data_IF_336713388075
#
_entry.id   IF_336713388075
#
_cell.length_a   1.000
_cell.length_b   1.000
_cell.length_c   1.000
_cell.angle_alpha   90.00
_cell.angle_beta   90.00
_cell.angle_gamma   90.00
#
_symmetry.space_group_name_H-M   'P 1'
#
loop_
_entity.id
_entity.type
_entity.pdbx_description
1 polymer ?
#
# COMPACT_ATOMS: atom_id res chain seq x y z
N UNK A 1 -85.96 17.61 10.09
CA UNK A 1 -85.10 17.29 9.41
C UNK A 1 -84.39 16.24 9.33
N UNK A 2 -84.37 15.31 8.22
CA UNK A 2 -83.54 14.34 7.98
C UNK A 2 -82.16 14.38 7.96
N UNK A 3 -81.18 13.93 9.22
CA UNK A 3 -79.52 14.24 9.01
C UNK A 3 -79.66 13.77 7.58
N UNK A 4 -78.43 14.38 7.04
CA UNK A 4 -78.23 13.50 5.47
C UNK A 4 -76.72 12.51 5.90
N UNK A 5 -76.75 11.00 6.81
CA UNK A 5 -75.86 10.18 7.01
C UNK A 5 -75.11 10.16 5.93
N UNK A 6 -75.39 10.27 4.32
CA UNK A 6 -74.57 10.23 2.89
C UNK A 6 -73.24 10.99 3.22
N UNK A 7 -73.40 12.29 4.05
CA UNK A 7 -72.26 13.26 3.93
C UNK A 7 -71.42 12.53 4.92
N UNK A 8 -71.72 12.08 5.89
CA UNK A 8 -70.94 11.79 6.80
C UNK A 8 -69.63 10.35 6.36
N UNK A 9 -70.56 9.57 5.55
CA UNK A 9 -69.96 8.34 5.26
C UNK A 9 -69.23 8.58 4.20
N UNK A 10 -69.13 9.94 3.04
CA UNK A 10 -68.33 10.56 2.07
C UNK A 10 -67.02 10.63 2.94
N UNK A 11 -67.31 11.61 4.08
CA UNK A 11 -65.98 12.26 4.57
C UNK A 11 -65.21 10.92 5.24
N UNK A 12 -65.66 10.18 5.87
CA UNK A 12 -64.87 8.97 6.12
C UNK A 12 -64.28 8.23 4.74
N UNK A 13 -64.81 7.74 3.81
CA UNK A 13 -64.24 7.29 2.97
C UNK A 13 -63.08 8.11 2.38
N UNK A 14 -63.31 9.28 1.86
CA UNK A 14 -62.40 10.44 1.55
C UNK A 14 -61.07 10.47 2.59
N UNK A 15 -61.26 10.11 3.87
CA UNK A 15 -60.07 10.20 4.57
C UNK A 15 -59.28 8.80 4.71
N UNK A 16 -59.92 8.13 4.50
CA UNK A 16 -59.91 6.69 4.75
C UNK A 16 -58.54 6.23 2.93
N UNK A 17 -59.04 7.13 1.72
CA UNK A 17 -58.61 7.01 0.94
C UNK A 17 -57.44 8.23 0.97
N UNK A 18 -56.87 8.91 1.61
CA UNK A 18 -55.98 9.98 2.14
C UNK A 18 -55.02 9.21 2.37
N UNK A 19 -55.14 8.41 4.04
CA UNK A 19 -54.51 7.29 4.78
C UNK A 19 -54.06 6.75 3.89
N UNK A 20 -54.47 5.85 3.29
CA UNK A 20 -54.06 4.59 2.22
C UNK A 20 -53.20 4.96 1.18
N UNK A 21 -53.56 6.51 0.08
CA UNK A 21 -52.68 6.88 -0.39
C UNK A 21 -51.10 7.75 0.43
N UNK A 22 -51.17 8.38 1.28
CA UNK A 22 -50.04 8.65 2.55
C UNK A 22 -49.32 7.09 2.75
N UNK A 23 -49.77 6.21 2.59
CA UNK A 23 -49.32 4.66 3.33
C UNK A 23 -48.90 4.05 2.14
N UNK A 24 -49.22 4.36 0.76
CA UNK A 24 -48.93 4.04 -0.49
C UNK A 24 -47.44 4.55 -0.80
N UNK A 25 -47.40 5.60 -0.90
CA UNK A 25 -46.08 6.96 -0.84
C UNK A 25 -45.00 6.58 -0.08
N UNK A 26 -45.31 6.98 1.16
CA UNK A 26 -44.51 6.15 2.18
C UNK A 26 -43.78 4.61 1.97
N UNK A 27 -44.41 3.90 1.78
CA UNK A 27 -44.23 2.26 1.20
C UNK A 27 -43.20 2.18 0.21
N UNK A 28 -43.60 3.29 -1.23
CA UNK A 28 -43.25 3.21 -2.27
C UNK A 28 -41.68 3.83 -1.84
N UNK A 29 -41.44 4.48 -1.15
CA UNK A 29 -40.24 5.28 -0.92
C UNK A 29 -39.18 4.38 0.17
N UNK A 30 -39.87 4.04 1.42
CA UNK A 30 -38.96 3.14 1.95
C UNK A 30 -38.30 1.79 1.05
N UNK A 31 -39.50 1.10 0.06
CA UNK A 31 -38.99 0.00 -0.85
C UNK A 31 -37.79 0.79 -1.71
N UNK A 32 -38.07 2.15 -1.97
CA UNK A 32 -36.52 2.65 -3.09
C UNK A 32 -35.48 2.72 -2.10
N UNK A 33 -36.25 3.25 -0.72
CA UNK A 33 -34.23 3.58 -0.01
C UNK A 33 -34.46 1.86 0.53
N UNK A 34 -34.50 0.78 0.61
CA UNK A 34 -34.08 -0.32 0.89
C UNK A 34 -33.57 -0.87 -0.39
N UNK A 35 -33.88 -0.93 -1.70
CA UNK A 35 -33.48 -1.41 -2.72
C UNK A 35 -31.71 -0.44 -3.31
N UNK A 36 -32.03 0.91 -2.59
CA UNK A 36 -30.77 1.45 -3.14
C UNK A 36 -29.83 1.61 -1.87
N UNK A 37 -30.04 0.82 -0.73
CA UNK A 37 -29.21 0.20 0.58
C UNK A 37 -28.64 -0.91 -0.19
N UNK A 38 -29.61 -1.93 -0.48
CA UNK A 38 -29.15 -3.37 -0.73
C UNK A 38 -28.06 -3.36 -2.23
N UNK A 39 -28.43 -2.14 -3.12
CA UNK A 39 -26.94 -1.99 -4.29
C UNK A 39 -26.04 -1.55 -3.66
N UNK A 40 -26.13 -0.52 -3.08
CA UNK A 40 -24.83 0.09 -2.33
C UNK A 40 -23.74 -1.53 -1.67
N UNK A 41 -24.46 -1.86 -0.38
CA UNK A 41 -23.99 -3.10 -0.17
C UNK A 41 -23.37 -4.49 -1.06
N UNK A 42 -24.32 -4.71 -2.37
CA UNK A 42 -23.51 -5.05 -3.32
C UNK A 42 -22.77 -4.76 -3.89
N UNK A 43 -22.38 -3.27 -3.99
CA UNK A 43 -21.45 -2.49 -4.86
C UNK A 43 -20.16 -2.85 -4.13
N UNK A 44 -19.76 -2.66 -2.62
CA UNK A 44 -19.24 -2.74 -1.65
C UNK A 44 -18.55 -4.07 -1.57
N UNK A 45 -19.72 -4.99 -1.51
CA UNK A 45 -19.12 -6.50 -1.43
C UNK A 45 -18.47 -6.53 -2.97
N UNK A 46 -18.80 -6.26 -4.17
CA UNK A 46 -18.13 -6.30 -5.53
C UNK A 46 -16.77 -5.90 -5.22
N UNK A 47 -16.68 -4.25 -5.05
CA UNK A 47 -15.11 -3.88 -4.86
C UNK A 47 -13.91 -4.21 -3.49
N UNK A 48 -14.52 -4.61 -2.62
CA UNK A 48 -14.25 -5.62 -1.66
C UNK A 48 -13.44 -6.97 -2.51
N UNK A 49 -14.25 -7.63 -2.74
CA UNK A 49 -13.83 -9.08 -4.01
C UNK A 49 -12.95 -8.65 -5.44
N UNK A 50 -12.77 -7.60 -5.48
CA UNK A 50 -11.90 -7.44 -7.26
C UNK A 50 -10.68 -6.93 -5.80
N UNK A 51 -10.87 -6.04 -5.00
CA UNK A 51 -9.66 -5.95 -4.44
C UNK A 51 -8.99 -7.04 -4.06
N UNK A 52 -9.40 -8.00 -3.01
CA UNK A 52 -8.94 -9.17 -2.97
C UNK A 52 -8.22 -10.10 -4.16
N UNK A 53 -9.10 -9.99 -5.28
CA UNK A 53 -8.69 -10.90 -6.44
C UNK A 53 -7.05 -10.14 -7.19
N UNK A 54 -7.02 -8.46 -7.00
CA UNK A 54 -6.11 -7.92 -7.08
C UNK A 54 -4.62 -8.01 -6.11
N UNK A 55 -4.54 -8.31 -5.03
CA UNK A 55 -4.21 -8.95 -4.07
C UNK A 55 -3.49 -10.10 -4.23
N UNK A 56 -4.57 -11.28 -4.52
CA UNK A 56 -4.14 -12.32 -5.20
C UNK A 56 -3.40 -12.93 -6.11
N UNK A 57 -3.69 -12.01 -7.17
CA UNK A 57 -3.00 -11.50 -8.60
C UNK A 57 -1.51 -10.87 -8.18
N UNK A 58 -1.27 -10.40 -7.97
CA UNK A 58 -0.11 -9.53 -7.12
C UNK A 58 0.60 -10.85 -6.56
N UNK A 59 0.13 -11.57 -5.72
CA UNK A 59 0.98 -12.87 -4.81
C UNK A 59 1.38 -13.51 -5.88
N UNK A 60 0.41 -14.35 -6.94
CA UNK A 60 0.43 -15.27 -7.64
C UNK A 60 1.90 -14.84 -8.77
N UNK A 61 2.10 -13.12 -8.75
CA UNK A 61 2.74 -12.73 -9.92
C UNK A 61 3.95 -12.54 -9.16
N UNK A 62 4.39 -12.56 -8.15
CA UNK A 62 5.56 -12.31 -6.71
C UNK A 62 6.22 -13.29 -6.87
N UNK A 63 5.74 -14.76 -6.76
CA UNK A 63 5.63 -15.99 -6.41
C UNK A 63 6.42 -16.52 -7.77
N UNK A 64 5.82 -16.51 -8.87
CA UNK A 64 5.96 -16.38 -10.34
C UNK A 64 7.68 -15.90 -10.58
N UNK A 65 7.74 -14.39 -10.52
CA UNK A 65 9.23 -13.41 -10.05
C UNK A 65 9.78 -14.44 -9.41
N UNK A 66 9.63 -14.60 -8.64
CA UNK A 66 10.89 -14.62 -7.79
C UNK A 66 11.53 -16.30 -7.96
N UNK A 67 10.59 -17.22 -8.27
CA UNK A 67 11.01 -18.41 -8.99
C UNK A 67 12.08 -17.88 -10.69
N UNK A 68 12.30 -16.98 -11.10
CA UNK A 68 12.79 -16.53 -12.43
C UNK A 68 14.23 -16.07 -11.39
N UNK A 69 13.85 -15.52 -10.33
CA UNK A 69 15.52 -14.75 -9.77
C UNK A 69 16.43 -16.04 -9.49
N UNK A 70 15.86 -17.02 -9.86
CA UNK A 70 17.25 -18.15 -9.77
C UNK A 70 18.44 -17.61 -10.87
N UNK A 71 17.90 -16.89 -12.11
CA UNK A 71 18.52 -15.88 -12.70
C UNK A 71 19.91 -14.91 -12.29
N UNK A 72 21.03 -14.73 -12.14
CA UNK A 72 22.28 -13.98 -11.66
C UNK A 72 22.01 -12.56 -11.99
N UNK A 73 21.14 -11.88 -12.83
CA UNK A 73 20.92 -10.59 -13.54
C UNK A 73 19.15 -10.29 -13.71
N UNK A 74 18.13 -10.92 -12.57
CA UNK A 74 16.82 -10.53 -12.62
C UNK A 74 16.67 -8.78 -12.00
N UNK A 75 16.56 -8.04 -12.56
CA UNK A 75 15.60 -7.13 -12.58
C UNK A 75 14.37 -7.38 -12.59
N UNK A 76 13.45 -7.18 -11.21
CA UNK A 76 11.70 -6.81 -11.86
C UNK A 76 11.51 -6.01 -13.09
N UNK A 77 11.51 -6.34 -13.95
CA UNK A 77 10.98 -5.30 -15.16
C UNK A 77 9.80 -5.06 -15.17
N UNK A 78 8.99 -5.70 -15.21
CA UNK A 78 7.09 -6.30 -15.29
C UNK A 78 6.50 -5.01 -14.41
N UNK A 79 6.93 -4.33 -13.80
CA UNK A 79 5.92 -4.01 -12.49
C UNK A 79 6.20 -2.47 -12.33
N UNK A 80 6.60 -1.90 -13.60
CA UNK A 80 6.20 -0.81 -13.54
C UNK A 80 5.03 -0.54 -14.73
N UNK A 81 4.27 0.97 -14.26
CA UNK A 81 3.59 1.32 -14.82
C UNK A 81 3.34 2.22 -16.18
N UNK A 82 2.75 2.40 -16.85
CA UNK A 82 3.29 2.36 -18.06
C UNK A 82 2.64 3.71 -18.94
N UNK A 83 1.89 4.32 -17.65
CA UNK A 83 1.40 5.77 -17.72
C UNK A 83 2.28 7.09 -17.19
N UNK A 84 2.88 7.53 -18.11
CA UNK A 84 3.58 9.17 -18.29
C UNK A 84 3.49 9.61 -16.51
N UNK A 85 5.23 9.51 -15.91
CA UNK A 85 5.95 9.62 -14.86
C UNK A 85 4.68 10.84 -14.19
N UNK A 86 4.72 11.49 -14.49
CA UNK A 86 3.87 12.84 -14.08
C UNK A 86 2.47 12.62 -13.50
N UNK A 87 2.01 11.59 -13.90
CA UNK A 87 0.50 11.42 -13.27
C UNK A 87 0.63 10.45 -12.55
N UNK A 88 -0.47 11.22 -11.06
CA UNK A 88 -0.58 10.28 -10.06
C UNK A 88 -1.34 9.12 -10.28
N UNK A 89 -1.34 8.30 -9.54
CA UNK A 89 -1.89 6.86 -8.97
C UNK A 89 -3.52 6.89 -9.26
N UNK A 90 -3.80 8.07 -9.25
CA UNK A 90 -5.23 8.14 -8.98
C UNK A 90 -5.89 8.61 -10.75
N UNK A 91 -5.29 9.01 -11.26
CA UNK A 91 -5.58 9.68 -12.76
C UNK A 91 -5.49 8.37 -13.34
N UNK A 92 -4.81 6.80 -13.33
CA UNK A 92 -4.99 5.84 -14.43
C UNK A 92 -6.33 5.46 -14.64
N UNK A 93 -6.45 6.44 -15.99
CA UNK A 93 -6.83 5.32 -16.51
C UNK A 93 -7.64 3.99 -17.57
N UNK A 94 -6.58 3.88 -17.53
CA UNK A 94 -6.11 2.10 -18.08
C UNK A 94 -5.52 1.09 -17.63
N UNK A 95 -5.82 -0.05 -17.70
CA UNK A 95 -4.58 -1.57 -17.16
C UNK A 95 -3.05 -1.47 -17.56
N UNK A 96 -2.81 -1.53 -16.32
CA UNK A 96 -1.16 -1.42 -17.10
C UNK A 96 -0.21 -2.80 -17.85
N UNK A 97 -1.43 -3.06 -18.87
CA UNK A 97 -0.46 -4.42 -19.10
C UNK A 97 0.38 -4.53 -20.56
N UNK A 98 1.05 -3.22 -20.78
CA UNK A 98 1.98 -3.01 -22.18
C UNK A 98 3.16 -2.49 -21.91
N UNK A 99 4.21 -3.80 -21.92
CA UNK A 99 5.73 -3.51 -22.01
C UNK A 99 6.51 -1.89 -22.28
N UNK A 100 7.37 -1.56 -21.72
CA UNK A 100 9.02 -1.01 -22.18
C UNK A 100 8.59 0.08 -22.45
N UNK A 101 9.16 1.06 -21.50
CA UNK A 101 10.18 2.38 -21.32
C UNK A 101 10.38 2.75 -19.79
N UNK A 102 11.45 2.90 -19.27
CA UNK A 102 12.34 2.91 -18.08
C UNK A 102 12.24 4.45 -18.05
N UNK A 103 11.81 4.70 -16.30
CA UNK A 103 12.57 6.44 -16.46
C UNK A 103 12.79 5.80 -14.41
N UNK A 104 13.74 6.52 -14.15
CA UNK A 104 14.17 6.03 -13.06
C UNK A 104 14.37 7.31 -12.12
N UNK A 105 12.77 6.94 -11.12
CA UNK A 105 12.84 7.79 -9.90
C UNK A 105 11.69 7.60 -9.50
N UNK A 106 12.05 7.11 -7.95
CA UNK A 106 10.97 6.11 -7.45
C UNK A 106 10.56 5.36 -7.46
N UNK A 107 11.17 3.77 -7.01
CA UNK A 107 10.96 2.15 -7.97
C UNK A 107 9.36 2.25 -6.64
N UNK A 108 8.40 2.81 -7.30
CA UNK A 108 6.97 2.23 -7.05
C UNK A 108 6.76 1.60 -8.30
N UNK A 109 5.91 0.18 -7.56
CA UNK A 109 5.52 -0.65 -8.70
C UNK A 109 3.99 -0.78 -9.10
N UNK A 110 3.09 -0.31 -9.74
CA UNK A 110 1.28 0.00 -9.74
C UNK A 110 1.27 -0.98 -11.32
N UNK A 111 0.12 -1.52 -10.83
CA UNK A 111 -0.88 -2.84 -11.43
C UNK A 111 -2.44 -2.28 -11.55
N UNK A 112 -2.66 -2.23 -12.08
CA UNK A 112 -4.09 -1.75 -12.84
C UNK A 112 -4.48 -3.12 -13.48
N UNK A 113 -5.64 -3.28 -13.15
CA UNK A 113 -6.53 -4.37 -13.79
C UNK A 113 -8.01 -4.44 -13.71
N UNK A 114 -8.69 -5.06 -14.59
CA UNK A 114 -10.38 -5.10 -14.77
C UNK A 114 -10.37 -6.22 -14.51
N UNK A 115 -12.03 -6.48 -13.34
CA UNK A 115 -12.14 -7.84 -13.71
C UNK A 115 -14.17 -7.36 -14.52
N UNK A 116 -14.06 -8.24 -15.04
CA UNK A 116 -15.15 -7.93 -16.49
C UNK A 116 -15.68 -9.04 -16.23
N UNK A 117 -16.75 -9.31 -16.24
CA UNK A 117 -18.01 -10.04 -16.67
C UNK A 117 -18.94 -9.95 -17.77
N UNK A 118 -18.68 -10.71 -18.62
CA UNK A 118 -19.58 -10.25 -19.89
C UNK A 118 -19.57 -9.40 -20.78
N UNK A 119 -19.96 -9.55 -22.02
CA UNK A 119 -19.59 -9.23 -23.44
C UNK A 119 -20.69 -7.67 -23.65
N UNK A 120 -21.43 -7.35 -22.05
CA UNK A 120 -22.80 -6.42 -22.55
C UNK A 120 -22.90 -5.70 -21.17
N UNK A 121 -22.01 -4.64 -20.86
CA UNK A 121 -22.70 -3.38 -20.00
C UNK A 121 -23.06 -3.26 -18.83
N UNK A 122 -22.24 -3.87 -18.05
CA UNK A 122 -22.45 -2.96 -16.58
C UNK A 122 -20.68 -2.47 -16.26
N UNK A 123 -20.89 -1.46 -14.71
CA UNK A 123 -19.56 -0.56 -14.88
C UNK A 123 -18.55 -1.45 -14.24
N UNK A 124 -17.40 -1.61 -14.95
CA UNK A 124 -16.02 -2.89 -14.52
C UNK A 124 -15.25 -2.33 -13.16
N UNK A 125 -15.64 -2.94 -12.85
CA UNK A 125 -14.66 -2.90 -11.56
C UNK A 125 -13.25 -2.43 -11.76
N UNK A 126 -12.52 -1.31 -11.94
CA UNK A 126 -11.14 -1.45 -11.78
C UNK A 126 -10.71 -1.33 -10.54
N UNK A 127 -9.27 -2.33 -10.55
CA UNK A 127 -8.56 -1.93 -9.06
C UNK A 127 -7.04 -1.83 -9.44
N UNK A 128 -6.54 -1.02 -8.57
CA UNK A 128 -5.16 -0.39 -8.72
C UNK A 128 -4.66 -0.95 -7.80
N UNK A 129 -3.43 -1.80 -7.52
CA UNK A 129 -2.79 -2.57 -7.12
C UNK A 129 -1.11 -1.91 -6.74
N UNK A 130 -0.68 -1.32 -5.42
CA UNK A 130 0.77 -0.85 -6.05
C UNK A 130 1.17 -1.67 -4.48
N UNK A 131 2.98 -2.45 -5.55
CA UNK A 131 3.51 -2.75 -4.53
C UNK A 131 4.57 -2.53 -4.34
N UNK A 132 5.09 -2.40 -2.93
CA UNK A 132 6.51 -1.39 -2.25
C UNK A 132 7.45 -2.47 -1.63
N UNK A 133 8.43 -2.15 -2.03
CA UNK A 133 9.34 -3.35 -1.44
C UNK A 133 9.79 -2.52 0.14
N UNK A 134 9.77 -2.95 1.34
CA UNK A 134 9.83 -2.39 2.36
C UNK A 134 11.20 -2.60 2.82
N UNK A 135 11.99 -3.70 2.48
CA UNK A 135 13.33 -4.26 2.57
C UNK A 135 14.30 -2.39 1.64
N UNK A 136 13.71 -1.89 1.27
CA UNK A 136 14.52 -0.85 0.55
C UNK A 136 14.77 0.38 1.87
N UNK A 137 13.52 0.33 2.53
CA UNK A 137 13.74 1.21 4.07
C UNK A 137 14.44 0.82 5.49
N UNK A 138 14.69 1.67 5.99
CA UNK A 138 15.48 1.33 7.12
C UNK A 138 13.92 0.76 8.20
N UNK A 139 14.05 -0.05 8.80
CA UNK A 139 13.77 -0.79 9.90
C UNK A 139 13.51 -0.30 11.19
N UNK A 140 12.96 0.87 11.72
CA UNK A 140 13.24 1.09 12.78
C UNK A 140 12.80 -0.01 13.66
N UNK A 141 12.21 -0.94 14.54
CA UNK A 141 12.42 -1.79 14.72
C UNK A 141 13.86 -3.04 14.80
N UNK A 142 14.79 -2.41 14.69
CA UNK A 142 15.61 -3.00 13.96
C UNK A 142 16.25 -3.54 15.86
N UNK A 143 17.31 -4.51 15.87
CA UNK A 143 17.55 -4.71 17.09
C UNK A 143 19.26 -4.40 17.80
N UNK A 144 19.62 -3.89 16.12
CA UNK A 144 21.46 -3.10 16.58
C UNK A 144 20.57 -1.42 16.75
N UNK A 145 20.39 -1.24 18.37
CA UNK A 145 20.40 0.09 18.24
C UNK A 145 21.32 0.88 17.73
N UNK A 146 22.53 0.73 18.19
CA UNK A 146 23.73 1.45 17.92
C UNK A 146 23.66 2.08 16.53
N UNK A 147 23.77 0.88 15.07
CA UNK A 147 24.03 0.84 14.24
C UNK A 147 22.59 2.05 13.37
N UNK A 148 21.95 1.52 13.77
CA UNK A 148 20.16 2.12 13.77
C UNK A 148 20.22 3.70 13.79
N UNK A 149 20.89 3.91 15.67
CA UNK A 149 20.63 4.93 15.53
C UNK A 149 21.35 6.14 14.77
N UNK A 150 22.82 5.01 14.34
CA UNK A 150 23.73 6.46 13.57
C UNK A 150 23.16 6.61 11.89
N UNK A 151 22.77 5.31 11.52
CA UNK A 151 22.13 5.27 10.57
C UNK A 151 21.03 6.26 10.49
N UNK A 152 19.86 6.48 11.21
CA UNK A 152 18.64 7.19 11.28
C UNK A 152 19.21 9.24 11.41
N UNK A 153 20.38 9.10 12.24
CA UNK A 153 21.03 10.74 12.64
C UNK A 153 21.47 11.23 11.33
N UNK A 154 22.11 10.17 10.67
CA UNK A 154 22.43 10.51 8.55
C UNK A 154 21.82 10.61 8.49
N UNK A 155 20.57 9.93 7.96
CA UNK A 155 19.42 10.53 6.97
C UNK A 155 18.71 11.41 7.26
N UNK A 156 18.30 11.94 8.87
CA UNK A 156 17.96 13.06 9.19
C UNK A 156 19.02 13.82 9.04
N UNK A 157 19.86 13.87 8.79
CA UNK A 157 20.91 15.17 8.26
C UNK A 157 20.69 15.68 6.83
N UNK A 158 20.54 14.30 6.26
CA UNK A 158 20.56 14.56 4.83
C UNK A 158 19.37 15.28 4.52
N UNK A 159 18.44 14.77 5.16
CA UNK A 159 17.48 15.16 4.70
C UNK A 159 16.57 16.71 5.35
N UNK A 160 17.54 17.31 6.14
CA UNK A 160 17.51 18.79 6.86
C UNK A 160 16.77 19.09 8.02
N UNK A 161 15.92 17.81 8.60
CA UNK A 161 15.58 17.28 9.70
C UNK A 161 15.97 17.19 11.05
N UNK A 162 15.42 17.72 12.33
CA UNK A 162 15.95 17.42 13.50
C UNK A 162 16.32 16.33 13.67
N UNK A 163 17.44 15.77 14.33
CA UNK A 163 17.32 14.30 14.35
C UNK A 163 16.69 13.83 15.97
N UNK A 164 16.40 12.95 15.28
CA UNK A 164 14.66 12.37 16.48
C UNK A 164 15.22 10.74 16.41
N UNK A 165 16.36 10.61 16.59
CA UNK A 165 17.20 9.68 15.96
C UNK A 165 17.11 8.42 17.86
N UNK A 166 17.17 9.20 18.58
CA UNK A 166 17.63 8.77 19.89
C UNK A 166 16.29 8.98 20.60
N UNK A 167 15.23 9.83 20.57
CA UNK A 167 13.74 9.84 20.63
C UNK A 167 13.19 8.53 19.75
N UNK A 168 13.25 8.26 19.21
CA UNK A 168 12.80 6.71 18.33
C UNK A 168 13.25 5.53 19.57
N UNK A 169 14.56 5.55 19.76
CA UNK A 169 14.99 4.19 20.44
C UNK A 169 14.54 3.94 21.61
N UNK A 170 14.68 5.54 22.07
CA UNK A 170 14.02 5.54 23.42
C UNK A 170 12.20 4.87 24.01
N UNK A 171 11.59 5.85 23.00
CA UNK A 171 10.28 5.81 23.19
C UNK A 171 9.63 4.17 22.16
N UNK A 172 10.02 3.38 21.84
CA UNK A 172 10.27 1.96 21.11
C UNK A 172 10.19 1.18 22.22
N UNK A 173 11.09 1.61 23.73
CA UNK A 173 11.51 0.95 24.86
C UNK A 173 11.46 -1.03 24.43
N UNK A 174 11.36 -1.89 25.38
CA UNK A 174 11.03 -3.32 25.02
C UNK A 174 10.38 -3.66 23.74
N UNK A 175 9.69 -2.69 23.68
CA UNK A 175 8.16 -3.27 22.20
C UNK A 175 9.25 -2.81 21.06
N UNK A 176 8.34 -3.35 20.11
CA UNK A 176 8.14 -2.69 18.66
C UNK A 176 6.91 -1.46 18.11
N UNK A 177 7.48 -0.75 17.44
CA UNK A 177 6.10 -0.10 16.65
C UNK A 177 5.44 -0.63 15.88
N UNK A 178 3.82 -0.95 16.17
CA UNK A 178 2.68 -1.49 15.40
C UNK A 178 2.98 -1.18 14.17
N UNK A 179 2.81 0.37 14.31
CA UNK A 179 3.20 1.06 12.34
C UNK A 179 3.61 2.17 12.35
N UNK A 180 3.85 2.82 11.57
CA UNK A 180 4.67 4.72 11.33
C UNK A 180 3.67 5.58 11.78
N UNK A 181 2.27 5.25 11.92
CA UNK A 181 1.43 6.16 12.99
C UNK A 181 1.40 5.80 14.30
N UNK A 182 1.60 4.59 14.78
CA UNK A 182 2.03 4.31 16.36
C UNK A 182 3.08 5.00 16.61
N UNK A 183 4.60 5.53 15.72
CA UNK A 183 5.87 6.12 16.27
C UNK A 183 5.29 7.33 15.93
N UNK A 184 4.50 8.07 15.20
CA UNK A 184 3.71 9.03 15.04
C UNK A 184 3.37 9.91 16.19
N UNK A 185 2.22 9.33 16.81
CA UNK A 185 2.02 9.29 18.11
C UNK A 185 2.45 9.13 19.18
N UNK A 186 3.38 8.42 19.50
CA UNK A 186 4.63 8.39 20.66
C UNK A 186 5.64 9.17 20.65
N UNK A 187 5.95 10.12 19.23
CA UNK A 187 6.66 10.59 19.40
C UNK A 187 6.60 12.15 19.55
N UNK A 188 4.69 12.21 19.39
CA UNK A 188 4.24 13.69 19.05
C UNK A 188 5.30 14.17 17.93
N UNK A 189 5.26 13.81 16.89
CA UNK A 189 5.86 14.63 15.73
C UNK A 189 4.86 15.63 15.18
N UNK A 190 5.25 16.41 14.36
CA UNK A 190 4.86 17.59 13.47
C UNK A 190 4.20 16.54 12.31
N UNK A 191 3.08 16.83 11.56
CA UNK A 191 2.87 16.68 10.34
C UNK A 191 4.24 16.96 9.51
N UNK A 192 4.70 17.86 9.10
CA UNK A 192 5.91 18.52 8.00
C UNK A 192 7.11 17.48 8.40
N UNK A 193 7.58 17.05 9.02
CA UNK A 193 8.39 16.36 9.76
C UNK A 193 8.10 14.87 9.58
N UNK A 194 7.00 14.54 9.48
CA UNK A 194 6.77 12.82 9.67
C UNK A 194 6.17 12.91 8.01
N UNK A 195 6.24 13.60 7.71
CA UNK A 195 5.51 13.69 5.86
C UNK A 195 7.08 13.60 5.05
N UNK A 196 8.10 14.26 5.32
CA UNK A 196 9.40 14.03 5.26
C UNK A 196 10.47 12.57 5.25
N UNK A 197 10.32 12.28 6.78
CA UNK A 197 10.87 11.22 7.13
C UNK A 197 10.28 9.79 6.72
N UNK A 198 8.50 9.68 6.77
CA UNK A 198 7.99 8.56 6.33
C UNK A 198 8.16 7.82 5.69
N UNK A 199 8.76 8.09 3.92
CA UNK A 199 8.65 7.43 2.45
C UNK A 199 10.21 6.46 2.65
N UNK A 200 11.37 6.81 4.05
CA UNK A 200 12.62 5.89 3.92
C UNK A 200 12.19 5.24 5.13
N UNK A 201 11.12 5.04 6.15
CA UNK A 201 11.03 4.20 7.04
C UNK A 201 10.45 3.22 7.08
N UNK A 202 10.38 1.64 7.45
CA UNK A 202 9.71 1.21 8.00
C UNK A 202 9.41 0.41 9.04
N UNK A 203 8.50 -0.39 9.95
CA UNK A 203 8.18 -1.15 11.09
C UNK A 203 8.62 -2.35 10.91
N UNK A 204 8.38 -2.84 9.47
CA UNK A 204 8.31 -4.45 9.23
C UNK A 204 8.77 -4.84 8.12
N UNK A 205 9.99 -5.80 7.84
CA UNK A 205 10.77 -6.23 6.93
C UNK A 205 10.96 -7.55 7.09
N UNK A 206 11.54 -8.05 6.06
CA UNK A 206 11.94 -9.13 6.33
C UNK A 206 13.22 -9.36 7.42
N UNK A 207 13.28 -10.39 7.96
CA UNK A 207 14.28 -10.65 9.07
C UNK A 207 14.75 -11.49 8.87
N UNK A 208 15.88 -11.27 8.49
CA UNK A 208 17.18 -12.45 8.89
C UNK A 208 17.86 -12.87 10.39
N UNK A 209 18.02 -14.11 10.41
CA UNK A 209 18.40 -14.48 11.78
C UNK A 209 20.33 -14.27 11.53
N UNK A 210 20.90 -13.23 12.08
CA UNK A 210 21.96 -13.65 12.34
C UNK A 210 22.42 -13.73 13.02
N UNK A 211 23.72 -15.11 13.42
CA UNK A 211 24.26 -15.63 14.64
C UNK A 211 25.23 -14.42 15.18
N UNK A 212 25.19 -14.27 16.62
CA UNK A 212 25.96 -13.12 16.95
C UNK A 212 26.83 -13.88 18.00
N UNK A 213 27.97 -13.60 17.26
CA UNK A 213 29.07 -14.87 18.48
C UNK A 213 29.52 -14.43 19.48
N UNK A 214 29.24 -12.99 20.08
CA UNK A 214 29.05 -12.41 21.31
C UNK A 214 28.41 -13.15 22.16
N UNK A 215 27.10 -12.83 21.85
CA UNK A 215 25.94 -13.36 22.75
C UNK A 215 25.89 -14.49 22.31
N UNK A 216 25.99 -15.59 21.46
CA UNK A 216 25.70 -17.13 21.01
C UNK A 216 24.12 -16.93 20.83
N UNK A 217 23.56 -15.72 20.61
CA UNK A 217 21.92 -16.08 20.15
C UNK A 217 21.88 -15.61 18.69
N UNK A 218 20.55 -15.98 18.20
CA UNK A 218 20.31 -15.48 16.80
C UNK A 218 19.46 -14.20 16.76
N UNK A 219 19.91 -12.74 16.52
CA UNK A 219 19.38 -12.07 16.87
C UNK A 219 18.75 -11.38 14.94
N UNK A 220 18.01 -10.97 15.26
CA UNK A 220 16.94 -10.40 13.69
C UNK A 220 17.31 -9.24 13.60
N UNK A 221 17.62 -9.57 12.32
CA UNK A 221 18.52 -8.45 11.28
C UNK A 221 17.31 -8.41 9.79
N UNK A 222 17.40 -6.78 9.80
CA UNK A 222 16.42 -6.53 8.56
C UNK A 222 17.46 -5.93 7.42
N UNK A 223 17.93 -6.71 6.33
CA UNK A 223 18.96 -6.70 5.65
C UNK A 223 18.07 -5.19 4.64
N UNK A 224 18.76 -4.10 4.44
CA UNK A 224 18.53 -3.20 3.43
C UNK A 224 18.96 -3.80 1.84
N UNK A 225 17.65 -3.62 0.92
CA UNK A 225 17.59 -4.64 -0.22
C UNK A 225 18.18 -2.89 -0.83
N UNK A 226 19.67 -2.65 -1.71
CA UNK A 226 19.98 -1.75 -2.22
C UNK A 226 19.49 -1.39 -3.55
N UNK A 227 18.82 -2.99 -4.28
CA UNK A 227 18.50 -2.27 -5.48
C UNK A 227 17.21 -1.57 -5.32
N UNK A 228 16.39 -1.22 -4.66
CA UNK A 228 15.48 -0.68 -4.37
C UNK A 228 15.55 0.58 -3.01
N UNK A 229 16.38 0.53 -2.48
CA UNK A 229 16.43 1.71 -1.08
C UNK A 229 16.63 3.09 -2.00
N UNK A 230 16.16 4.61 -1.32
CA UNK A 230 16.48 5.57 -1.91
C UNK A 230 18.18 5.93 -1.75
N UNK A 231 18.42 7.15 -2.63
CA UNK A 231 19.52 7.64 -2.44
C UNK A 231 20.53 7.82 -1.22
N UNK A 232 19.01 8.46 -0.24
CA UNK A 232 19.03 8.81 1.00
C UNK A 232 19.30 8.16 1.87
N UNK A 233 18.66 6.59 1.58
CA UNK A 233 18.30 5.44 3.16
C UNK A 233 20.14 4.69 2.24
N UNK A 234 20.56 5.07 1.34
CA UNK A 234 22.12 4.35 0.84
C UNK A 234 23.05 5.52 1.52
N UNK A 235 22.58 6.31 1.05
CA UNK A 235 23.88 7.75 1.61
C UNK A 235 24.08 7.70 3.22
N UNK A 236 22.82 7.16 4.22
CA UNK A 236 22.87 6.85 5.66
C UNK A 236 23.26 5.63 6.13
N UNK A 237 23.58 4.69 4.99
CA UNK A 237 23.41 3.23 5.35
C UNK A 237 24.96 3.26 4.90
N UNK A 238 25.71 3.85 3.91
CA UNK A 238 27.29 3.87 3.29
C UNK A 238 28.23 5.15 3.68
N UNK A 239 27.72 6.16 4.49
CA UNK A 239 28.71 7.11 4.98
C UNK A 239 29.34 6.95 6.22
N UNK A 240 29.67 5.71 6.64
CA UNK A 240 30.88 5.76 7.55
C UNK A 240 31.90 3.98 7.31
N UNK A 241 31.41 3.57 5.52
CA UNK A 241 32.00 2.20 5.69
C UNK A 241 33.48 3.03 4.89
N UNK A 242 34.70 2.91 5.89
CA UNK A 242 35.95 3.06 5.14
C UNK A 242 36.48 1.71 4.56
N UNK A 243 36.71 1.16 3.47
CA UNK A 243 37.83 0.39 3.42
C UNK A 243 38.18 0.64 2.18
N UNK A 244 39.16 -0.28 2.30
CA UNK A 244 40.29 -0.19 0.46
C UNK A 244 39.18 -1.03 -0.38
N UNK A 245 38.81 -0.21 -1.31
CA UNK A 245 38.01 -0.87 -2.58
C UNK A 245 38.99 -1.71 -3.60
N UNK A 246 39.28 -2.82 -3.13
CA UNK A 246 40.12 -4.08 -4.25
C UNK A 246 39.42 -3.99 -5.00
N UNK A 247 39.66 -3.61 -6.18
CA UNK A 247 39.28 -4.06 -7.45
C UNK A 247 39.75 -5.33 -8.13
N UNK A 248 39.63 -6.30 -7.84
CA UNK A 248 39.61 -7.66 -8.89
C UNK A 248 38.98 -7.75 -10.05
N UNK A 249 39.41 -7.52 -10.87
CA UNK A 249 38.60 -7.43 -12.41
C UNK A 249 38.58 -8.77 -12.46
N UNK A 250 36.81 -9.09 -12.01
CA UNK A 250 36.91 -10.86 -12.43
C UNK A 250 36.46 -10.59 -13.98
N UNK A 251 37.22 -10.93 -15.00
CA UNK A 251 36.78 -11.11 -16.36
C UNK A 251 35.76 -11.84 -16.19
N UNK A 252 34.45 -11.20 -16.49
CA UNK A 252 32.83 -12.31 -16.81
C UNK A 252 33.18 -12.48 -18.04
N UNK A 253 33.90 -13.66 -18.83
CA UNK A 253 33.52 -14.25 -19.57
C UNK A 253 31.75 -14.75 -19.89
N UNK A 254 31.01 -13.99 -20.74
CA UNK A 254 29.71 -14.07 -20.73
C UNK A 254 29.77 -14.99 -21.89
N UNK A 255 29.79 -16.37 -21.60
CA UNK A 255 29.54 -17.57 -22.42
C UNK A 255 28.03 -17.43 -22.44
N UNK A 256 27.55 -16.43 -23.89
CA UNK A 256 26.50 -17.07 -24.18
C UNK A 256 26.25 -18.75 -25.20
N UNK A 257 25.43 -19.21 -23.96
CA UNK A 257 24.96 -20.75 -24.27
C UNK A 257 24.19 -19.93 -25.56
N UNK A 258 24.19 -20.54 -26.63
CA UNK A 258 22.93 -20.37 -27.62
C UNK A 258 21.75 -21.57 -27.41
N UNK A 259 20.67 -20.91 -26.81
CA UNK A 259 19.39 -21.64 -26.21
C UNK A 259 18.82 -22.44 -28.10
#
# INVERSE_FOLDING_TARGET
MKKSWSGIVCVFCVFAIAILSILAVLFCNLSSLDSSACSNYTSYLQAKMVAYAGMDYCSARLIQSSRQIVQSNYVFTDWVSLDIPTQTLENLQTPSYRSNFLTIQEKQYHYTGLLGTGLNLSPYGLYTCRITDNSGKININGTYNEILAKTLRILFTSLGTQDISAAILLNRGTGSYYSLEDMKQKLALDEETYTKIKPYLCTQGVAEMLFDPATKTRLAYYPININTASPEVLTALLSDISGETTYLPQIFTLTYEKA
#
